data_IF_942355123449
#
_entry.id   IF_942355123449
#
_cell.length_a   1.000
_cell.length_b   1.000
_cell.length_c   1.000
_cell.angle_alpha   90.00
_cell.angle_beta   90.00
_cell.angle_gamma   90.00
#
_symmetry.space_group_name_H-M   'P 1'
#
loop_
_entity.id
_entity.type
_entity.pdbx_description
1 polymer ?
#
# COMPACT_ATOMS: atom_id res chain seq x y z
N UNK A 1 45.40 -19.01 58.20
CA UNK A 1 44.20 -19.74 57.59
C UNK A 1 42.69 -18.69 56.99
N UNK A 2 42.95 -18.20 56.27
CA UNK A 2 42.76 -17.17 55.23
C UNK A 2 41.36 -17.48 54.08
N UNK A 3 40.47 -17.22 54.42
CA UNK A 3 39.57 -17.65 53.43
C UNK A 3 39.26 -16.54 52.41
N UNK A 4 39.80 -16.34 51.46
CA UNK A 4 39.42 -15.29 50.44
C UNK A 4 38.62 -15.47 49.40
N UNK A 5 37.67 -14.87 49.19
CA UNK A 5 36.42 -14.58 48.66
C UNK A 5 36.95 -13.89 47.07
N UNK A 6 36.46 -15.11 46.42
CA UNK A 6 36.88 -14.30 45.03
C UNK A 6 35.81 -14.18 44.29
N UNK A 7 34.84 -13.42 44.29
CA UNK A 7 33.67 -12.75 43.10
C UNK A 7 34.37 -12.87 41.77
N UNK A 8 33.95 -13.57 40.96
CA UNK A 8 34.30 -13.62 39.88
C UNK A 8 33.43 -12.75 39.08
N UNK A 9 33.79 -11.70 38.37
CA UNK A 9 33.08 -10.95 36.97
C UNK A 9 32.71 -11.90 35.71
N UNK A 10 31.78 -12.16 35.84
CA UNK A 10 31.09 -12.35 34.38
C UNK A 10 31.17 -10.94 33.89
N UNK A 11 31.54 -11.34 33.11
CA UNK A 11 31.57 -9.76 31.64
C UNK A 11 30.24 -10.16 30.66
N UNK A 12 29.13 -9.63 30.45
CA UNK A 12 27.91 -9.76 29.94
C UNK A 12 28.55 -9.01 28.88
N UNK A 13 28.83 -9.77 27.77
CA UNK A 13 28.48 -9.27 26.76
C UNK A 13 27.23 -8.95 25.95
N UNK A 14 26.87 -8.10 26.17
CA UNK A 14 25.14 -7.72 25.35
C UNK A 14 25.95 -7.69 23.86
N UNK A 15 25.11 -8.58 22.92
CA UNK A 15 25.31 -8.47 21.75
C UNK A 15 24.25 -7.99 21.20
N UNK A 16 24.05 -6.93 20.86
CA UNK A 16 23.01 -5.91 20.18
C UNK A 16 22.52 -6.80 19.27
N UNK A 17 21.80 -7.70 19.03
CA UNK A 17 20.86 -8.46 18.32
C UNK A 17 20.38 -7.19 16.96
N UNK A 18 20.79 -6.38 16.25
CA UNK A 18 20.05 -5.60 15.22
C UNK A 18 18.57 -6.33 14.87
N UNK A 19 17.54 -6.25 15.55
CA UNK A 19 16.30 -6.49 15.20
C UNK A 19 15.85 -5.42 14.02
N UNK A 20 15.73 -5.78 12.75
CA UNK A 20 15.89 -4.89 11.54
C UNK A 20 13.62 -5.09 11.63
N UNK A 21 13.89 -3.78 13.09
CA UNK A 21 12.88 -3.11 12.56
C UNK A 21 12.21 -3.12 11.22
N UNK A 22 11.03 -3.47 10.72
CA UNK A 22 9.94 -2.67 9.52
C UNK A 22 9.96 -1.32 9.97
N UNK A 23 10.80 -0.61 9.46
CA UNK A 23 10.15 0.95 10.03
C UNK A 23 8.66 0.97 9.56
N UNK A 24 8.07 0.62 10.29
CA UNK A 24 6.29 1.08 10.69
C UNK A 24 6.49 2.76 10.18
N UNK A 25 6.02 3.12 9.01
CA UNK A 25 6.57 4.92 8.89
C UNK A 25 4.98 5.44 9.67
N UNK A 26 5.56 5.53 10.81
CA UNK A 26 4.37 6.45 11.86
C UNK A 26 4.54 8.23 11.32
N UNK A 27 3.44 8.33 10.55
CA UNK A 27 3.43 9.26 9.56
C UNK A 27 3.32 9.55 8.48
N UNK A 28 3.72 8.50 7.20
CA UNK A 28 3.78 8.29 6.21
C UNK A 28 1.46 8.34 6.21
N UNK A 29 1.10 7.66 6.82
CA UNK A 29 -0.65 7.90 6.76
C UNK A 29 -1.33 8.69 7.89
N UNK A 30 -2.15 8.84 7.67
CA UNK A 30 -2.95 9.82 8.65
C UNK A 30 -4.88 9.68 7.86
N UNK A 31 -5.97 9.20 8.95
CA UNK A 31 -7.05 9.49 8.71
C UNK A 31 -8.20 10.14 9.61
N UNK A 32 -8.89 11.23 8.93
CA UNK A 32 -9.65 11.91 10.16
C UNK A 32 -10.78 12.19 9.49
N UNK A 33 -12.14 11.56 9.81
CA UNK A 33 -13.53 11.54 9.78
C UNK A 33 -13.55 11.09 8.09
N UNK A 34 -14.18 11.50 7.53
CA UNK A 34 -13.98 10.77 6.13
C UNK A 34 -13.36 11.15 4.91
N UNK A 35 -11.97 11.38 5.61
CA UNK A 35 -10.83 11.61 4.83
C UNK A 35 -9.27 10.55 5.20
N UNK A 36 -8.41 10.43 4.07
CA UNK A 36 -7.30 9.84 4.39
C UNK A 36 -5.87 10.29 4.08
N UNK A 37 -5.09 10.12 4.23
CA UNK A 37 -3.96 10.62 3.82
C UNK A 37 -2.88 9.42 3.75
N UNK A 38 -2.21 9.21 2.51
CA UNK A 38 -1.15 8.48 2.58
C UNK A 38 -0.07 9.03 1.79
N UNK A 39 0.87 8.88 2.27
CA UNK A 39 2.46 9.66 1.49
C UNK A 39 3.43 8.00 1.47
N UNK A 40 4.11 8.36 0.02
CA UNK A 40 4.81 7.12 -0.36
C UNK A 40 6.37 7.39 0.12
N UNK A 41 7.31 6.56 0.00
CA UNK A 41 8.82 6.51 0.45
C UNK A 41 9.14 7.60 -0.39
N UNK A 42 8.80 8.60 -1.40
CA UNK A 42 9.21 9.49 -1.99
C UNK A 42 9.12 10.43 -2.07
N UNK A 43 8.08 11.19 -0.50
CA UNK A 43 7.16 12.09 -0.23
C UNK A 43 5.85 12.76 -0.82
N UNK A 44 5.51 11.07 -2.16
CA UNK A 44 4.02 12.69 -2.76
C UNK A 44 3.20 11.62 -2.58
N UNK A 45 2.22 12.60 -1.89
CA UNK A 45 0.96 12.31 -1.51
C UNK A 45 -0.31 12.16 -1.70
N UNK A 46 -1.15 11.79 -1.42
CA UNK A 46 -2.61 11.25 -1.53
C UNK A 46 -3.34 11.38 -0.26
N UNK A 47 -4.33 12.30 -0.86
CA UNK A 47 -5.65 12.66 0.21
C UNK A 47 -6.79 12.06 -0.57
N UNK A 48 -7.18 11.25 0.23
CA UNK A 48 -8.77 10.67 -0.19
C UNK A 48 -9.87 10.77 0.54
N UNK A 49 -10.96 11.75 -0.62
CA UNK A 49 -11.56 11.98 0.67
C UNK A 49 -13.11 10.94 -0.01
N UNK A 50 -14.21 10.91 0.97
CA UNK A 50 -14.92 9.89 0.59
C UNK A 50 -16.29 10.59 0.72
N UNK A 51 -17.22 9.93 0.15
CA UNK A 51 -19.18 9.89 0.74
C UNK A 51 -19.28 9.59 2.02
N UNK A 52 -20.33 10.22 2.83
CA UNK A 52 -20.38 9.78 3.83
C UNK A 52 -20.94 8.38 4.00
N UNK A 53 -20.55 7.34 5.16
CA UNK A 53 -20.53 5.97 5.11
C UNK A 53 -21.95 5.33 4.91
N UNK A 54 -22.33 4.54 4.36
CA UNK A 54 -23.96 4.18 4.02
C UNK A 54 -24.31 4.27 3.15
N UNK A 55 -23.39 5.61 1.92
CA UNK A 55 -24.10 5.75 0.79
C UNK A 55 -24.03 5.15 -0.05
N UNK A 56 -24.85 4.83 -1.03
CA UNK A 56 -24.92 3.91 -2.05
C UNK A 56 -24.65 4.23 -3.34
N UNK A 57 -25.07 5.57 -3.61
CA UNK A 57 -24.13 6.40 -4.75
C UNK A 57 -23.08 7.37 -4.59
N UNK A 58 -22.17 5.92 -3.65
CA UNK A 58 -21.17 6.72 -3.59
C UNK A 58 -19.75 7.85 -4.48
N UNK A 59 -19.06 8.51 -3.82
CA UNK A 59 -18.15 9.59 -4.53
C UNK A 59 -16.96 9.15 -3.85
N UNK A 60 -15.84 9.26 -4.69
CA UNK A 60 -14.70 9.93 -3.84
C UNK A 60 -13.66 10.57 -4.53
N UNK A 61 -12.88 11.15 -4.04
CA UNK A 61 -12.20 12.26 -4.54
C UNK A 61 -10.52 12.41 -4.32
N UNK A 62 -9.69 11.78 -5.04
CA UNK A 62 -8.17 11.80 -4.89
C UNK A 62 -7.37 13.11 -5.44
N UNK A 63 -6.48 13.79 -4.00
CA UNK A 63 -6.05 14.48 -3.92
C UNK A 63 -4.80 14.07 -4.45
N UNK A 64 -3.60 14.39 -4.96
CA UNK A 64 -1.92 13.98 -4.93
C UNK A 64 -1.23 14.94 -5.52
N UNK A 65 -0.16 14.74 -4.24
CA UNK A 65 0.68 16.05 -4.99
C UNK A 65 2.01 15.39 -4.58
N UNK A 66 2.75 15.73 -5.16
CA UNK A 66 4.72 15.04 -5.29
C UNK A 66 5.19 16.33 -4.52
N UNK A 67 6.38 16.13 -3.88
CA UNK A 67 7.28 16.79 -3.16
C UNK A 67 8.33 17.32 -4.00
N UNK A 68 8.45 18.53 -3.29
CA UNK A 68 9.32 19.61 -4.35
C UNK A 68 8.09 20.94 -4.56
N UNK A 69 9.17 22.44 -4.25
CA UNK A 69 9.01 23.15 -4.96
C UNK A 69 8.28 23.19 -6.22
N UNK A 70 6.93 23.89 -6.47
CA UNK A 70 6.34 24.28 -7.56
C UNK A 70 5.39 23.30 -7.94
N UNK A 71 5.17 21.99 -6.97
CA UNK A 71 4.60 21.25 -7.75
C UNK A 71 3.25 21.19 -7.47
N UNK A 72 2.13 20.80 -8.76
CA UNK A 72 0.76 20.95 -8.88
C UNK A 72 0.15 19.91 -7.73
N UNK A 73 -1.01 20.40 -7.49
CA UNK A 73 -2.18 19.59 -6.82
C UNK A 73 -2.57 19.19 -8.03
N UNK A 74 -2.30 17.73 -8.38
CA UNK A 74 -3.54 17.00 -8.86
C UNK A 74 -4.49 16.55 -8.35
N UNK A 75 -5.83 16.28 -9.07
CA UNK A 75 -7.11 15.79 -8.65
C UNK A 75 -7.83 14.76 -9.74
N UNK A 76 -8.28 13.63 -8.75
CA UNK A 76 -9.17 12.66 -9.78
C UNK A 76 -10.41 12.70 -8.96
N UNK A 77 -11.32 12.13 -9.72
CA UNK A 77 -13.02 12.00 -9.21
C UNK A 77 -12.93 10.62 -9.45
N UNK A 78 -13.39 9.65 -8.68
CA UNK A 78 -14.45 8.43 -9.00
C UNK A 78 -15.82 8.47 -8.21
N UNK A 79 -16.68 7.32 -9.25
CA UNK A 79 -17.87 7.55 -8.95
C UNK A 79 -18.28 6.13 -8.71
N UNK A 80 -19.47 5.59 -7.83
CA UNK A 80 -19.59 4.33 -7.73
C UNK A 80 -20.18 3.43 -9.17
N UNK A 81 -19.14 2.16 -9.31
CA UNK A 81 -19.62 1.83 -10.42
C UNK A 81 -21.49 1.21 -10.25
N UNK A 82 -22.36 0.98 -11.03
CA UNK A 82 -23.49 0.63 -11.22
C UNK A 82 -23.81 -0.77 -10.70
N UNK A 83 -24.36 -1.80 -10.08
CA UNK A 83 -24.19 -3.06 -10.14
C UNK A 83 -24.40 -3.94 -11.43
N UNK A 84 -24.75 -2.99 -12.59
CA UNK A 84 -24.87 -4.03 -13.73
C UNK A 84 -23.48 -3.56 -14.98
N UNK A 85 -22.80 -3.02 -14.46
CA UNK A 85 -21.02 -2.48 -14.37
C UNK A 85 -21.36 -1.08 -15.91
N UNK A 86 -22.89 -0.87 -15.65
CA UNK A 86 -23.19 0.02 -17.17
C UNK A 86 -22.31 1.49 -17.03
N UNK A 87 -22.21 2.07 -17.82
CA UNK A 87 -21.56 3.35 -17.76
C UNK A 87 -22.41 4.51 -17.55
N UNK A 88 -22.50 5.55 -17.15
CA UNK A 88 -23.20 6.45 -16.73
C UNK A 88 -24.37 7.21 -18.49
N UNK A 89 -22.65 6.70 -19.28
CA UNK A 89 -22.84 7.72 -20.74
C UNK A 89 -22.42 8.76 -21.15
N UNK A 90 -22.50 9.92 -20.30
CA UNK A 90 -22.09 11.67 -19.94
C UNK A 90 -21.06 11.41 -18.72
N UNK A 91 -20.37 12.80 -19.00
CA UNK A 91 -19.02 13.08 -18.14
C UNK A 91 -20.48 13.34 -17.05
N UNK A 92 -19.78 12.85 -15.35
CA UNK A 92 -20.18 13.89 -14.56
C UNK A 92 -20.16 15.40 -14.19
N UNK A 93 -21.24 16.18 -13.61
CA UNK A 93 -20.97 17.66 -12.80
C UNK A 93 -20.58 17.16 -11.63
N UNK A 94 -19.83 18.64 -11.95
CA UNK A 94 -19.26 19.09 -10.36
C UNK A 94 -20.34 19.98 -9.19
N UNK A 95 -20.78 19.64 -8.53
CA UNK A 95 -22.02 20.39 -7.55
C UNK A 95 -21.40 21.12 -6.80
N UNK A 96 -21.72 22.39 -6.72
CA UNK A 96 -21.40 22.97 -5.52
C UNK A 96 -22.14 23.76 -4.91
N UNK A 97 -23.07 23.61 -3.25
CA UNK A 97 -24.02 24.34 -2.82
C UNK A 97 -25.39 23.90 -3.82
N UNK A 98 -25.07 23.09 -4.49
CA UNK A 98 -26.50 23.09 -5.20
C UNK A 98 -26.59 23.33 -6.44
N UNK A 99 -25.33 23.99 -6.81
CA UNK A 99 -25.07 24.50 -8.05
C UNK A 99 -24.15 24.05 -8.84
N UNK A 100 -24.24 23.74 -10.63
CA UNK A 100 -23.81 23.00 -11.28
C UNK A 100 -22.49 23.72 -11.49
N UNK A 101 -21.32 23.57 -12.11
CA UNK A 101 -19.93 23.82 -11.79
C UNK A 101 -19.10 23.16 -13.81
N UNK A 102 -20.33 23.01 -14.53
CA UNK A 102 -20.40 22.19 -15.67
C UNK A 102 -19.45 20.47 -15.70
N UNK A 103 -19.68 19.87 -16.49
CA UNK A 103 -19.00 18.52 -17.01
C UNK A 103 -17.14 18.53 -16.21
N UNK A 104 -16.91 17.46 -15.86
CA UNK A 104 -15.75 16.90 -15.31
C UNK A 104 -15.06 16.32 -16.85
N UNK A 105 -14.21 16.42 -17.11
CA UNK A 105 -13.15 15.47 -17.79
C UNK A 105 -12.85 14.10 -17.92
N UNK A 106 -12.89 13.92 -18.94
CA UNK A 106 -12.44 12.10 -18.66
C UNK A 106 -10.95 12.08 -17.98
N UNK A 107 -10.39 11.10 -17.41
CA UNK A 107 -9.43 10.49 -17.35
C UNK A 107 -9.17 8.96 -17.43
N UNK A 108 -7.53 9.05 -17.03
CA UNK A 108 -7.21 7.96 -16.80
C UNK A 108 -7.79 6.55 -15.92
N UNK A 109 -8.04 5.31 -16.04
CA UNK A 109 -8.40 4.64 -15.25
C UNK A 109 -9.49 4.81 -14.88
N UNK A 110 -10.50 5.17 -15.76
CA UNK A 110 -11.88 5.62 -15.68
C UNK A 110 -12.43 6.46 -14.91
N UNK A 111 -11.44 7.52 -14.48
CA UNK A 111 -12.01 8.09 -13.33
C UNK A 111 -11.74 9.91 -14.11
N UNK A 112 -12.47 10.81 -13.28
CA UNK A 112 -12.87 12.06 -13.94
C UNK A 112 -12.11 13.26 -13.37
N UNK A 113 -11.74 14.38 -13.85
CA UNK A 113 -10.80 15.28 -13.56
C UNK A 113 -11.29 16.55 -13.47
N UNK A 114 -11.55 17.49 -12.39
CA UNK A 114 -11.81 18.51 -12.51
C UNK A 114 -10.98 19.69 -13.47
N UNK A 115 -11.41 20.44 -13.73
CA UNK A 115 -10.18 21.69 -14.88
C UNK A 115 -10.26 22.68 -13.67
N UNK A 116 -9.08 23.54 -13.59
CA UNK A 116 -8.36 23.98 -12.59
C UNK A 116 -9.24 25.02 -11.69
N UNK A 117 -10.79 25.63 -12.90
CA UNK A 117 -11.97 26.52 -12.27
C UNK A 117 -12.49 25.54 -10.98
N UNK A 118 -13.05 24.26 -11.34
CA UNK A 118 -13.91 23.63 -10.86
C UNK A 118 -12.91 22.88 -9.58
N UNK A 119 -11.73 22.93 -9.58
CA UNK A 119 -11.05 22.24 -8.54
C UNK A 119 -10.38 23.58 -7.11
N UNK A 120 -10.47 25.19 -8.44
CA UNK A 120 -10.33 25.83 -6.87
C UNK A 120 -11.64 26.13 -6.50
N UNK A 121 -12.75 25.99 -6.96
CA UNK A 121 -14.54 25.95 -6.16
C UNK A 121 -14.24 24.67 -5.50
N UNK A 122 -13.79 23.97 -5.71
CA UNK A 122 -13.82 22.47 -4.59
C UNK A 122 -13.20 22.75 -3.66
N UNK A 123 -11.78 23.41 -3.90
CA UNK A 123 -10.77 23.65 -2.69
C UNK A 123 -11.71 24.46 -1.64
N UNK A 124 -12.57 25.71 -2.44
CA UNK A 124 -12.82 26.71 -1.48
C UNK A 124 -14.20 26.23 -1.06
N UNK A 125 -15.02 24.94 -1.25
CA UNK A 125 -15.92 24.43 -0.80
C UNK A 125 -15.44 23.42 0.53
N UNK A 126 -14.45 23.08 0.00
CA UNK A 126 -13.87 22.15 1.21
C UNK A 126 -13.55 23.14 2.75
N UNK A 127 -13.19 24.59 2.34
CA UNK A 127 -12.72 25.46 3.83
C UNK A 127 -14.12 25.73 4.20
N UNK A 128 -14.85 25.98 2.98
CA UNK A 128 -15.97 26.95 3.72
C UNK A 128 -17.35 26.20 4.59
N UNK A 129 -16.97 24.24 4.16
CA UNK A 129 -18.30 23.42 4.42
C UNK A 129 -19.32 23.44 3.90
N UNK A 130 -18.69 23.91 2.71
CA UNK A 130 -19.93 24.36 1.18
C UNK A 130 -20.87 22.61 1.17
N UNK A 131 -21.80 22.02 0.68
CA UNK A 131 -22.08 21.03 0.56
C UNK A 131 -21.49 20.56 -0.96
N UNK A 132 -20.32 19.49 -1.29
CA UNK A 132 -20.24 19.04 -2.36
C UNK A 132 -20.73 17.90 -3.05
N UNK A 133 -20.73 17.72 -4.54
CA UNK A 133 -20.72 16.27 -4.68
C UNK A 133 -20.54 16.52 -6.22
N UNK A 134 -21.70 14.95 -7.14
CA UNK A 134 -21.18 14.90 -8.19
C UNK A 134 -22.47 14.32 -8.94
N UNK A 135 -22.93 14.85 -10.01
CA UNK A 135 -24.56 14.85 -10.63
C UNK A 135 -24.17 13.94 -12.24
N UNK A 136 -24.57 12.85 -12.70
CA UNK A 136 -24.86 12.55 -13.90
C UNK A 136 -26.19 11.90 -14.05
N UNK A 137 -26.31 11.31 -15.49
CA UNK A 137 -27.82 11.08 -15.56
C UNK A 137 -28.08 9.70 -14.98
N UNK A 138 -27.30 8.78 -13.62
CA UNK A 138 -27.91 8.21 -13.16
C UNK A 138 -28.80 8.75 -11.39
N UNK A 139 -27.96 9.91 -10.98
CA UNK A 139 -28.12 10.22 -10.00
C UNK A 139 -26.87 11.32 -9.14
N UNK A 140 -26.96 11.35 -8.07
CA UNK A 140 -26.07 12.58 -7.60
C UNK A 140 -25.69 11.28 -6.42
N UNK A 141 -24.53 11.72 -6.48
CA UNK A 141 -23.29 11.46 -5.54
C UNK A 141 -22.84 12.38 -4.49
N UNK A 142 -22.99 12.37 -3.12
CA UNK A 142 -22.56 13.47 -2.38
C UNK A 142 -21.00 12.86 -2.00
N UNK A 143 -20.06 13.65 -1.73
CA UNK A 143 -18.80 14.10 -1.19
C UNK A 143 -19.22 14.68 0.79
N UNK A 144 -18.43 13.33 1.19
CA UNK A 144 -17.97 14.13 2.45
C UNK A 144 -16.99 15.54 3.14
N UNK A 145 -17.00 16.93 2.84
CA UNK A 145 -16.17 17.17 3.30
C UNK A 145 -15.33 17.24 4.66
N UNK A 146 -16.24 16.46 5.42
CA UNK A 146 -15.82 16.50 7.03
C UNK A 146 -14.42 15.95 6.97
N UNK A 147 -13.22 16.44 7.48
CA UNK A 147 -11.71 16.15 7.73
C UNK A 147 -11.35 16.54 6.54
N UNK A 148 -11.15 16.85 6.07
CA UNK A 148 -10.44 17.45 4.51
C UNK A 148 -9.76 17.96 5.43
N UNK A 149 -9.76 19.44 5.96
CA UNK A 149 -8.91 20.48 6.13
C UNK A 149 -7.89 19.47 7.35
N UNK A 150 -8.51 18.76 8.08
CA UNK A 150 -7.01 18.23 8.88
C UNK A 150 -5.81 17.58 8.30
N UNK A 151 -6.57 16.76 7.20
CA UNK A 151 -5.77 15.38 6.07
C UNK A 151 -5.10 16.48 5.02
N UNK A 152 -5.86 17.53 4.62
CA UNK A 152 -4.85 18.25 4.11
C UNK A 152 -4.06 19.70 4.34
N UNK A 153 -4.09 19.58 5.80
CA UNK A 153 -3.20 20.28 7.00
C UNK A 153 -2.47 19.51 6.83
N UNK A 154 -2.45 17.74 7.37
CA UNK A 154 -1.44 17.25 7.37
C UNK A 154 -0.07 16.97 5.93
N UNK A 155 -1.05 16.94 4.88
CA UNK A 155 -0.66 17.21 4.06
C UNK A 155 0.57 18.41 3.43
N UNK A 156 -0.03 19.89 3.93
CA UNK A 156 1.09 20.25 3.82
C UNK A 156 2.22 20.22 5.49
N UNK A 157 1.56 19.88 6.04
CA UNK A 157 3.13 19.53 7.13
C UNK A 157 3.81 18.34 6.86
N UNK A 158 3.29 17.36 5.81
CA UNK A 158 3.95 16.38 5.92
C UNK A 158 5.25 16.44 4.32
N UNK A 159 4.97 18.09 3.90
CA UNK A 159 5.64 18.35 2.32
C UNK A 159 6.41 19.37 2.83
N UNK A 160 6.13 20.30 3.98
CA UNK A 160 6.50 21.40 4.38
C UNK A 160 6.02 22.89 3.58
N UNK A 161 4.57 22.53 3.81
CA UNK A 161 4.37 23.53 2.89
C UNK A 161 3.53 24.59 3.74
N UNK A 162 3.52 24.53 5.09
CA UNK A 162 2.40 25.07 5.76
C UNK A 162 2.76 26.41 5.92
N UNK A 163 2.17 27.26 6.10
CA UNK A 163 2.68 28.91 5.57
C UNK A 163 3.71 29.32 3.93
N UNK A 164 3.43 28.37 3.10
CA UNK A 164 3.79 28.53 2.17
C UNK A 164 3.02 29.55 1.24
N UNK A 165 3.29 29.79 0.16
CA UNK A 165 2.20 29.98 -0.66
C UNK A 165 1.56 29.51 -1.98
N UNK A 166 2.03 28.28 -1.59
CA UNK A 166 1.37 26.74 -1.95
C UNK A 166 1.10 25.67 -0.85
N UNK A 167 0.52 26.04 0.07
CA UNK A 167 -0.05 25.62 1.27
C UNK A 167 -1.61 25.77 0.73
N UNK A 168 -2.64 24.17 0.99
CA UNK A 168 -3.86 24.15 0.69
C UNK A 168 -4.73 24.38 1.88
N UNK A 169 -4.32 24.48 3.30
CA UNK A 169 -5.20 24.79 4.01
C UNK A 169 -5.05 26.18 4.97
N UNK A 170 -3.20 26.59 5.09
CA UNK A 170 -3.07 27.40 5.37
C UNK A 170 -1.76 28.10 4.69
N UNK A 171 -2.40 28.68 4.10
CA UNK A 171 -1.03 29.58 2.97
C UNK A 171 -0.66 30.82 3.78
N UNK A 172 0.57 31.12 3.46
CA UNK A 172 1.25 32.06 4.23
C UNK A 172 1.84 33.04 3.09
N UNK A 173 2.98 33.50 3.56
CA UNK A 173 4.02 34.79 2.50
C UNK A 173 5.19 34.20 2.15
N UNK A 174 5.40 33.23 2.93
CA UNK A 174 6.73 32.60 2.42
C UNK A 174 6.50 31.56 0.88
N UNK A 175 8.10 31.71 -0.06
CA UNK A 175 8.36 30.79 -0.73
C UNK A 175 8.47 29.23 -0.35
N UNK A 176 8.96 28.71 -1.79
CA UNK A 176 8.57 26.71 -1.19
C UNK A 176 10.11 26.54 -1.63
N UNK A 177 11.38 27.51 -1.26
CA UNK A 177 12.80 26.95 -1.07
C UNK A 177 12.94 26.26 0.40
N UNK A 178 12.31 26.41 0.94
CA UNK A 178 11.95 25.09 2.15
C UNK A 178 11.65 24.00 2.11
N UNK A 179 10.23 23.82 1.20
CA UNK A 179 9.75 22.87 0.81
C UNK A 179 10.51 21.37 1.10
N UNK A 180 9.81 20.41 1.50
CA UNK A 180 11.09 19.49 1.67
C UNK A 180 11.02 18.49 -0.58
N UNK A 181 12.24 18.46 -0.53
CA UNK A 181 12.68 17.32 -2.13
C UNK A 181 11.70 16.52 -1.92
N UNK A 182 11.66 15.90 -2.51
CA UNK A 182 11.12 14.37 -3.21
C UNK A 182 12.58 13.00 -2.83
N UNK A 183 12.26 12.30 -2.34
CA UNK A 183 13.12 11.52 -2.10
C UNK A 183 13.40 10.18 -2.89
N UNK A 184 14.66 9.84 -3.42
CA UNK A 184 14.23 9.40 -4.58
C UNK A 184 14.07 7.48 -4.75
N UNK A 185 13.02 7.03 -4.96
CA UNK A 185 12.39 5.61 -5.31
C UNK A 185 13.79 4.78 -4.79
N UNK A 186 13.49 4.01 -4.03
CA UNK A 186 14.26 2.93 -3.68
C UNK A 186 14.49 1.94 -5.18
N UNK A 187 16.05 1.61 -5.94
CA UNK A 187 15.63 1.00 -6.89
C UNK A 187 15.99 -0.60 -6.47
N UNK A 188 15.51 -1.32 -7.27
CA UNK A 188 15.35 -2.87 -6.96
C UNK A 188 16.04 -3.24 -8.44
N UNK A 189 16.91 -4.18 -8.10
CA UNK A 189 17.72 -4.56 -9.12
C UNK A 189 17.29 -6.45 -9.39
N UNK A 190 16.04 -5.92 -10.37
CA UNK A 190 15.52 -7.71 -10.49
C UNK A 190 16.55 -8.67 -11.46
N UNK A 191 16.86 -9.82 -10.31
CA UNK A 191 17.50 -10.66 -11.24
C UNK A 191 16.96 -11.77 -12.01
N UNK A 192 17.39 -12.20 -12.90
CA UNK A 192 16.89 -13.37 -13.69
C UNK A 192 16.66 -14.58 -12.87
N UNK A 193 15.46 -15.56 -13.28
CA UNK A 193 15.32 -16.90 -12.29
C UNK A 193 15.78 -17.83 -13.15
N UNK A 194 15.80 -18.85 -12.86
CA UNK A 194 15.41 -20.09 -13.67
C UNK A 194 13.92 -20.83 -14.06
N UNK A 195 13.25 -20.64 -12.70
CA UNK A 195 11.46 -21.02 -13.05
C UNK A 195 10.92 -19.95 -12.79
N UNK A 196 10.37 -19.60 -14.03
CA UNK A 196 9.32 -18.76 -13.66
C UNK A 196 8.39 -18.61 -13.37
N UNK A 197 7.63 -19.78 -12.60
CA UNK A 197 6.37 -20.47 -12.08
C UNK A 197 6.98 -21.17 -10.92
N UNK A 198 6.32 -21.56 -9.69
CA UNK A 198 6.60 -22.64 -8.53
C UNK A 198 5.59 -23.86 -9.23
N UNK A 199 6.26 -24.96 -8.76
CA UNK A 199 5.52 -26.21 -9.18
C UNK A 199 5.42 -27.08 -7.32
N UNK A 200 4.32 -27.91 -7.57
CA UNK A 200 3.99 -28.73 -6.64
C UNK A 200 5.33 -29.22 -6.34
N UNK A 201 5.11 -29.42 -4.82
CA UNK A 201 6.71 -30.48 -3.86
C UNK A 201 6.12 -31.70 -4.61
N UNK A 202 7.11 -32.36 -4.79
CA UNK A 202 6.95 -34.11 -4.33
C UNK A 202 7.18 -34.17 -2.85
N UNK A 203 6.26 -35.74 -2.56
CA UNK A 203 7.04 -36.14 -1.36
C UNK A 203 7.77 -36.41 -0.46
N UNK A 204 9.17 -36.61 -1.33
CA UNK A 204 10.81 -36.97 -0.95
C UNK A 204 10.78 -35.72 -0.49
N UNK A 205 10.39 -34.37 -1.84
CA UNK A 205 10.72 -32.94 -1.63
C UNK A 205 10.38 -32.36 0.05
N UNK A 206 9.27 -32.52 0.40
CA UNK A 206 8.69 -32.25 1.42
C UNK A 206 9.26 -33.03 2.50
N UNK A 207 9.74 -34.05 2.76
CA UNK A 207 10.06 -34.94 3.34
C UNK A 207 11.68 -34.22 3.84
N UNK A 208 12.35 -33.92 3.05
CA UNK A 208 13.64 -33.49 3.03
C UNK A 208 13.84 -32.37 3.59
N UNK A 209 12.50 -31.17 2.94
CA UNK A 209 12.96 -29.66 2.84
C UNK A 209 12.34 -29.28 4.63
N UNK A 210 10.47 -29.68 5.25
CA UNK A 210 9.79 -29.50 5.57
C UNK A 210 10.60 -29.80 7.42
N UNK A 211 11.46 -30.39 7.38
CA UNK A 211 11.97 -30.44 8.48
C UNK A 211 12.93 -29.29 8.96
N UNK A 212 13.63 -28.75 7.77
CA UNK A 212 14.41 -27.25 7.76
C UNK A 212 13.75 -26.07 8.39
N UNK A 213 12.60 -26.01 7.63
CA UNK A 213 11.19 -25.27 7.93
C UNK A 213 10.26 -25.04 9.27
N UNK A 214 9.89 -26.02 9.68
CA UNK A 214 9.13 -26.20 10.51
C UNK A 214 8.91 -25.22 11.84
N UNK A 215 10.15 -25.31 12.65
CA UNK A 215 10.31 -24.60 13.50
C UNK A 215 10.11 -23.24 13.40
N UNK A 216 10.45 -22.55 12.03
CA UNK A 216 10.73 -20.91 11.42
C UNK A 216 9.43 -21.17 11.50
N UNK A 217 8.24 -21.74 11.10
CA UNK A 217 6.74 -21.90 11.03
C UNK A 217 5.89 -21.19 11.65
N UNK A 218 6.12 -22.44 12.87
CA UNK A 218 6.08 -22.07 13.74
C UNK A 218 6.57 -21.37 14.76
N UNK A 219 7.60 -20.62 14.77
CA UNK A 219 8.17 -19.47 15.45
C UNK A 219 7.92 -18.24 14.94
N UNK A 220 7.21 -18.48 13.52
CA UNK A 220 5.98 -16.92 12.88
C UNK A 220 5.27 -16.83 13.67
N UNK A 221 4.34 -17.62 14.18
CA UNK A 221 3.10 -17.48 14.98
C UNK A 221 1.90 -17.10 13.96
N UNK A 222 2.11 -16.98 12.35
CA UNK A 222 1.20 -16.32 11.55
C UNK A 222 0.27 -17.61 11.29
N UNK A 223 1.06 -18.88 11.58
CA UNK A 223 0.48 -20.01 10.47
C UNK A 223 -0.40 -20.49 11.35
N UNK A 224 -1.08 -21.60 10.37
CA UNK A 224 -2.37 -22.48 11.48
C UNK A 224 -1.77 -23.85 10.83
N UNK A 225 -1.50 -25.05 11.87
CA UNK A 225 -1.11 -26.49 11.63
C UNK A 225 -1.71 -27.06 10.71
N UNK A 226 -3.34 -26.84 10.47
CA UNK A 226 -4.27 -26.93 9.45
C UNK A 226 -3.60 -27.57 7.93
N UNK A 227 -3.70 -25.74 7.93
CA UNK A 227 -3.11 -25.57 6.41
C UNK A 227 -1.89 -26.25 6.00
N UNK A 228 -0.86 -26.19 6.82
CA UNK A 228 0.69 -26.74 6.64
C UNK A 228 0.93 -28.27 6.14
N UNK A 229 -0.59 -29.42 5.92
CA UNK A 229 -0.57 -30.27 5.47
C UNK A 229 -0.94 -29.99 4.09
N UNK A 230 -1.11 -29.25 3.54
CA UNK A 230 -2.10 -29.23 1.94
C UNK A 230 -1.20 -29.41 1.19
N UNK A 231 -0.52 -27.57 0.59
CA UNK A 231 0.26 -27.56 -0.47
C UNK A 231 1.44 -26.95 -0.01
N UNK A 232 2.66 -27.39 -0.78
CA UNK A 232 3.88 -26.91 -1.00
C UNK A 232 4.46 -26.85 -2.38
N UNK A 233 4.98 -25.60 -2.23
CA UNK A 233 5.63 -25.47 -3.99
C UNK A 233 7.25 -25.42 -3.97
N UNK A 234 7.66 -25.05 -5.08
CA UNK A 234 9.23 -25.21 -5.57
C UNK A 234 9.42 -24.59 -6.50
N UNK A 235 10.30 -23.79 -6.12
CA UNK A 235 10.98 -22.99 -7.57
C UNK A 235 11.86 -22.71 -7.42
N UNK A 236 12.80 -23.22 -8.71
CA UNK A 236 14.31 -22.82 -9.09
C UNK A 236 14.44 -21.21 -9.10
N UNK A 237 15.34 -20.83 -8.32
CA UNK A 237 15.90 -19.20 -8.48
C UNK A 237 16.66 -18.94 -9.43
N UNK A 238 17.83 -19.92 -9.19
CA UNK A 238 19.36 -19.99 -9.77
C UNK A 238 19.74 -20.95 -9.28
N UNK A 239 21.25 -21.07 -9.50
CA UNK A 239 22.21 -22.72 -9.36
C UNK A 239 22.20 -22.84 -8.07
N UNK A 240 22.28 -21.98 -7.14
CA UNK A 240 22.76 -22.05 -5.49
C UNK A 240 21.00 -21.76 -4.66
N UNK A 241 20.07 -21.10 -5.30
CA UNK A 241 18.82 -20.28 -4.53
C UNK A 241 17.78 -21.38 -4.78
N UNK A 242 16.37 -21.81 -4.04
CA UNK A 242 15.47 -22.49 -4.07
C UNK A 242 14.55 -21.47 -3.81
N UNK A 243 13.00 -21.52 -3.87
CA UNK A 243 12.34 -20.61 -3.43
C UNK A 243 11.16 -21.47 -2.86
N UNK A 244 10.90 -21.74 -1.64
CA UNK A 244 10.00 -23.15 -0.92
C UNK A 244 8.37 -22.21 -0.74
N UNK A 245 7.24 -22.26 -1.23
CA UNK A 245 6.00 -21.62 -0.47
C UNK A 245 5.52 -23.19 0.49
N UNK A 246 4.61 -22.61 1.11
CA UNK A 246 3.93 -23.54 1.88
C UNK A 246 2.28 -22.90 2.19
N UNK A 247 1.49 -23.41 2.03
CA UNK A 247 0.30 -22.94 3.06
C UNK A 247 0.30 -22.59 4.46
N UNK A 248 -0.40 -21.21 4.48
CA UNK A 248 -0.08 -20.92 5.87
C UNK A 248 -0.96 -20.62 6.69
N UNK A 249 -1.97 -19.45 6.07
CA UNK A 249 -3.25 -19.45 6.99
C UNK A 249 -4.43 -19.12 5.90
N UNK A 250 -5.44 -19.41 6.18
CA UNK A 250 -6.94 -18.92 5.46
C UNK A 250 -7.89 -18.56 6.39
N UNK A 251 -8.44 -17.33 5.98
CA UNK A 251 -9.51 -16.49 6.30
C UNK A 251 -10.76 -16.53 5.67
N UNK A 252 -11.90 -16.01 5.85
CA UNK A 252 -13.05 -15.73 5.06
C UNK A 252 -12.82 -15.41 4.11
N UNK A 253 -12.17 -14.61 3.50
CA UNK A 253 -12.12 -14.56 2.02
C UNK A 253 -10.74 -14.30 1.42
N UNK A 254 -9.81 -14.84 2.19
CA UNK A 254 -8.51 -14.63 2.31
C UNK A 254 -7.28 -15.68 2.28
N UNK A 255 -6.33 -15.85 1.98
CA UNK A 255 -5.20 -16.98 2.39
C UNK A 255 -4.09 -16.30 1.66
N UNK A 256 -3.03 -17.03 2.87
CA UNK A 256 -1.78 -16.91 2.71
C UNK A 256 -0.97 -18.16 3.00
N UNK A 257 0.31 -18.08 1.82
CA UNK A 257 1.24 -18.78 1.79
C UNK A 257 2.61 -18.30 2.59
N UNK A 258 3.23 -19.24 3.48
CA UNK A 258 4.54 -18.43 3.88
C UNK A 258 5.76 -18.91 2.77
N UNK A 259 6.85 -18.07 2.84
CA UNK A 259 7.78 -17.88 1.49
C UNK A 259 8.85 -18.24 2.09
N UNK A 260 10.00 -18.78 1.90
CA UNK A 260 11.42 -18.86 1.93
C UNK A 260 12.28 -19.27 1.03
N UNK A 261 13.12 -18.41 0.97
CA UNK A 261 14.84 -18.58 -0.22
C UNK A 261 15.31 -19.61 0.65
N UNK A 262 15.88 -20.59 0.30
CA UNK A 262 16.83 -22.03 0.68
C UNK A 262 17.81 -21.48 -0.39
N UNK A 263 19.29 -22.45 -0.23
CA UNK A 263 19.90 -22.83 -0.64
C UNK A 263 19.42 -24.29 -1.34
N UNK A 264 19.88 -24.68 -2.71
CA UNK A 264 19.70 -25.86 -3.62
C UNK A 264 19.87 -27.32 -2.91
N UNK A 265 20.58 -27.13 -1.58
CA UNK A 265 21.23 -28.19 -0.79
C UNK A 265 20.28 -28.98 0.04
N UNK A 266 19.37 -27.40 0.54
CA UNK A 266 18.57 -27.31 1.82
C UNK A 266 19.44 -26.93 3.22
N UNK A 267 20.95 -26.19 2.87
CA UNK A 267 21.24 -25.96 4.36
C UNK A 267 20.76 -24.85 4.83
N UNK A 268 21.02 -24.52 6.45
CA UNK A 268 20.80 -23.54 6.91
C UNK A 268 22.25 -22.05 6.25
N UNK A 269 21.55 -20.80 6.34
CA UNK A 269 20.59 -20.06 6.82
C UNK A 269 19.32 -19.94 6.07
N UNK A 270 18.24 -20.09 6.48
CA UNK A 270 17.23 -20.33 5.55
C UNK A 270 16.34 -18.82 5.78
N UNK A 271 16.19 -17.98 4.50
CA UNK A 271 15.92 -16.80 4.91
C UNK A 271 13.78 -16.66 4.86
N UNK A 272 13.55 -16.24 5.80
CA UNK A 272 11.84 -15.77 5.40
C UNK A 272 11.58 -14.90 4.14
N UNK A 273 10.62 -15.29 3.97
CA UNK A 273 10.41 -13.62 2.97
C UNK A 273 9.26 -12.95 3.09
N UNK A 274 8.02 -13.88 3.28
CA UNK A 274 6.48 -13.50 4.09
C UNK A 274 5.59 -14.26 4.25
N UNK A 275 4.23 -14.32 5.27
CA UNK A 275 3.65 -15.40 5.09
C UNK A 275 2.41 -15.12 4.88
N UNK A 276 2.05 -14.17 3.89
CA UNK A 276 0.59 -13.46 3.19
C UNK A 276 0.96 -13.73 1.61
N UNK A 277 2.02 -13.86 1.40
CA UNK A 277 2.11 -13.70 -0.03
C UNK A 277 1.65 -15.06 -1.02
N UNK A 278 0.40 -14.80 -2.17
CA UNK A 278 -0.92 -15.85 -2.87
C UNK A 278 -0.23 -16.43 -4.27
N UNK A 279 0.90 -15.37 -4.80
CA UNK A 279 1.82 -16.36 -5.88
C UNK A 279 2.82 -15.60 -6.04
N UNK A 280 3.47 -16.89 -6.81
CA UNK A 280 5.50 -16.52 -7.36
C UNK A 280 5.26 -16.23 -8.89
N UNK A 281 5.44 -15.16 -9.46
CA UNK A 281 5.62 -14.98 -10.49
C UNK A 281 7.20 -14.30 -11.05
N UNK A 282 7.86 -14.61 -11.93
CA UNK A 282 8.66 -14.46 -12.74
C UNK A 282 9.72 -13.43 -11.94
N UNK A 283 10.36 -14.13 -10.62
CA UNK A 283 11.01 -13.48 -9.48
C UNK A 283 9.99 -12.37 -9.09
N UNK A 284 8.92 -12.75 -9.03
CA UNK A 284 7.97 -11.73 -7.89
C UNK A 284 7.51 -12.45 -7.06
N UNK A 285 7.19 -11.76 -5.48
CA UNK A 285 6.22 -12.96 -4.98
C UNK A 285 5.29 -11.26 -4.88
N UNK A 286 3.70 -11.86 -5.07
CA UNK A 286 2.79 -11.16 -4.91
C UNK A 286 1.64 -11.30 -3.76
N UNK A 287 1.22 -10.51 -2.98
CA UNK A 287 -0.23 -10.18 -2.22
C UNK A 287 -0.99 -9.60 -3.03
N UNK A 288 -2.50 -9.92 -2.17
CA UNK A 288 -3.75 -9.00 -2.68
C UNK A 288 -4.54 -10.06 -1.53
N UNK A 289 -4.85 -8.99 -0.95
CA UNK A 289 -5.85 -9.58 0.43
C UNK A 289 -7.11 -8.73 0.42
N UNK A 290 -8.30 -8.42 0.40
CA UNK A 290 -9.42 -8.19 0.39
C UNK A 290 -9.64 -7.58 1.79
N UNK A 291 -10.36 -6.18 2.45
CA UNK A 291 -10.53 -5.69 3.43
C UNK A 291 -11.99 -6.07 3.69
N UNK A 292 -12.56 -6.91 3.38
CA UNK A 292 -13.71 -7.56 3.09
C UNK A 292 -14.26 -8.63 2.05
N UNK A 293 -15.36 -9.40 2.36
CA UNK A 293 -15.73 -10.57 1.70
C UNK A 293 -16.24 -9.84 -0.18
N UNK A 294 -16.72 -8.95 -0.40
CA UNK A 294 -17.00 -7.92 -1.35
C UNK A 294 -15.77 -7.40 -2.48
N UNK A 295 -14.82 -7.39 -1.70
CA UNK A 295 -13.39 -7.10 -2.27
C UNK A 295 -13.29 -5.71 -3.38
N UNK A 296 -13.87 -4.45 -2.53
CA UNK A 296 -14.23 -3.31 -3.06
C UNK A 296 -13.17 -2.79 -2.29
N UNK A 297 -12.42 -3.28 -1.66
CA UNK A 297 -10.97 -2.56 -1.24
C UNK A 297 -9.65 -3.95 -1.03
N UNK A 298 -8.69 -3.44 -1.02
CA UNK A 298 -7.70 -4.72 -1.19
C UNK A 298 -6.20 -3.74 -0.56
N UNK A 299 -5.58 -4.73 -0.04
CA UNK A 299 -4.46 -4.44 0.53
C UNK A 299 -3.36 -5.15 -0.32
N UNK A 300 -2.05 -4.46 -0.69
CA UNK A 300 -1.33 -4.88 -1.46
C UNK A 300 0.02 -5.17 -1.33
N UNK A 301 1.03 -5.65 -1.74
CA UNK A 301 2.51 -5.79 -1.30
C UNK A 301 3.20 -6.60 -2.26
N UNK A 302 4.11 -6.81 -2.77
CA UNK A 302 5.26 -7.02 -3.93
C UNK A 302 6.42 -6.96 -3.20
N UNK A 303 7.17 -8.40 -3.55
CA UNK A 303 8.59 -8.47 -3.20
C UNK A 303 9.52 -9.47 -4.53
N UNK A 304 10.40 -8.58 -5.01
CA UNK A 304 10.95 -9.00 -5.95
C UNK A 304 12.38 -9.28 -5.71
N UNK A 305 13.21 -10.56 -6.95
CA UNK A 305 14.46 -11.34 -6.33
C UNK A 305 15.27 -10.40 -7.13
N UNK A 306 16.23 -10.06 -6.24
CA UNK A 306 17.31 -9.51 -6.53
C UNK A 306 18.62 -9.94 -6.57
N UNK A 307 18.64 -11.66 -6.80
CA UNK A 307 19.72 -12.42 -6.88
C UNK A 307 20.39 -12.74 -5.59
N UNK A 308 19.63 -12.57 -4.83
CA UNK A 308 20.35 -12.60 -3.44
C UNK A 308 19.32 -13.01 -2.49
N UNK A 309 18.12 -11.97 -2.33
CA UNK A 309 17.17 -12.01 -1.65
C UNK A 309 15.77 -11.64 -2.74
N UNK A 310 14.26 -11.85 -1.91
CA UNK A 310 13.15 -11.05 -1.90
C UNK A 310 13.41 -9.60 -1.02
N UNK A 311 13.42 -8.47 -2.01
CA UNK A 311 13.09 -7.38 -1.43
C UNK A 311 11.76 -6.87 -1.68
N UNK A 312 11.63 -6.26 -0.78
CA UNK A 312 9.84 -5.09 -0.80
C UNK A 312 10.24 -4.58 -2.24
N UNK A 313 9.20 -4.59 -3.26
CA UNK A 313 9.33 -4.18 -4.29
C UNK A 313 8.02 -3.02 -4.16
N UNK A 314 7.07 -2.81 -3.50
CA UNK A 314 5.30 -2.18 -3.07
C UNK A 314 4.64 -2.51 -2.25
N UNK A 315 4.31 -1.66 -1.44
CA UNK A 315 3.26 -2.07 -0.32
C UNK A 315 2.20 -0.90 -0.70
N UNK A 316 1.14 -1.16 -0.43
CA UNK A 316 -0.19 -0.02 -0.24
C UNK A 316 -1.44 -0.48 -0.52
N UNK A 317 -2.45 0.01 -0.45
CA UNK A 317 -4.05 -0.39 -0.16
C UNK A 317 -4.69 0.54 -0.96
N UNK A 318 -5.93 0.61 -1.01
CA UNK A 318 -7.14 0.45 -1.92
C UNK A 318 -7.92 2.08 -1.33
N UNK A 319 -7.39 2.00 -0.24
CA UNK A 319 -8.34 2.52 0.39
C UNK A 319 -9.55 2.46 1.15
N UNK A 320 -10.85 3.05 1.58
CA UNK A 320 -11.65 2.72 2.43
C UNK A 320 -12.67 1.54 1.25
N UNK A 321 -13.15 0.55 1.82
CA UNK A 321 -14.45 -0.47 1.05
C UNK A 321 -15.95 0.48 1.09
N UNK A 322 -15.63 1.29 0.61
CA UNK A 322 -16.80 2.43 -0.22
C UNK A 322 -18.12 1.93 -1.22
N UNK A 323 -17.27 0.62 -1.56
CA UNK A 323 -18.66 -0.03 -2.57
C UNK A 323 -18.20 0.85 -3.89
N UNK A 324 -16.74 1.82 -4.15
CA UNK A 324 -16.87 2.51 -5.58
C UNK A 324 -16.67 1.62 -6.73
N UNK A 325 -15.92 0.56 -6.19
CA UNK A 325 -15.52 -0.51 -7.47
C UNK A 325 -15.02 -1.72 -7.19
N UNK A 326 -14.97 -2.57 -7.50
CA UNK A 326 -14.21 -4.02 -7.16
C UNK A 326 -12.79 -3.49 -7.42
N UNK A 327 -12.08 -4.01 -5.98
CA UNK A 327 -10.34 -3.38 -5.74
C UNK A 327 -10.69 -2.38 -5.37
N UNK A 328 -11.23 -1.59 -5.59
CA UNK A 328 -11.21 -0.45 -4.58
C UNK A 328 -11.21 0.67 -4.86
N UNK A 329 -11.57 2.41 -4.54
CA UNK A 329 -11.52 3.44 -5.45
C UNK A 329 -10.03 3.86 -6.03
N UNK A 330 -8.98 3.78 -5.43
CA UNK A 330 -7.60 4.07 -5.50
C UNK A 330 -6.01 3.45 -5.23
N UNK A 331 -5.33 3.92 -5.60
CA UNK A 331 -4.11 3.30 -5.41
C UNK A 331 -3.11 4.18 -4.51
N UNK A 332 -2.93 3.93 -2.93
CA UNK A 332 -2.50 4.75 -1.66
C UNK A 332 -1.00 3.30 -1.52
N UNK A 333 -0.09 3.84 -2.41
CA UNK A 333 1.03 3.43 -1.80
C UNK A 333 1.96 3.86 -1.07
N UNK A 334 2.69 3.60 -0.04
CA UNK A 334 3.31 3.51 1.19
C UNK A 334 4.84 3.19 0.46
N UNK A 335 4.88 2.31 -0.36
CA UNK A 335 6.48 1.65 -1.16
C UNK A 335 6.03 1.71 -2.62
N UNK A 336 6.92 2.61 -3.05
CA UNK A 336 7.23 2.53 -4.50
C UNK A 336 8.52 2.49 -4.90
N UNK A 337 9.02 1.55 -5.45
CA UNK A 337 10.41 1.14 -6.32
C UNK A 337 10.79 1.86 -7.74
N UNK A 338 11.95 1.86 -8.14
CA UNK A 338 11.79 1.95 -9.39
C UNK A 338 12.90 0.09 -9.87
N UNK A 339 12.43 -0.13 -11.06
CA UNK A 339 12.61 -2.00 -10.91
C UNK A 339 13.81 -1.86 -12.18
N UNK A 340 14.80 -1.97 -12.38
CA UNK A 340 15.91 -2.17 -13.29
C UNK A 340 16.41 -3.71 -13.37
N UNK A 341 16.39 -3.83 -14.46
CA UNK A 341 16.99 -5.07 -15.05
C UNK A 341 18.58 -5.27 -14.74
N UNK A 342 19.20 -6.66 -14.04
CA UNK A 342 20.21 -6.76 -13.78
C UNK A 342 20.98 -7.11 -15.13
#
# INVERSE_FOLDING_TARGET
>A
MIVRNHLCLVTLCCLALSAARAVAADGSSFSHKDWDLVCDNTLTCRAAGYSPEGTEQAASVLLMRKAGPGTPLDNRVRLAESEDGQSAGDAPQLMVANQSLGMLQPADDDAWLMNGRQLDAFMAALHSGSAIGFRDARGTYPLSGAGSSAVLLKMDDLQGRVGTRGALIRPGTRDESGVRQPNPATVVAKAPVADKESRAMTADEIARIKPNLISRIEASGDCDDEWMGEHWYFARLDDRYGLVGASCWRGAYNSGDIWFVIDNENHEPVQLVTTGATSYQQGSLELYQKGRGLGDCIRFSSWTWNGQRFVASSDGDTGRCMMIRPGGAWTLPTLVTRQVQR
#
